data_IF_940872221688
#
_entry.id   IF_940872221688
#
_cell.length_a   1.000
_cell.length_b   1.000
_cell.length_c   1.000
_cell.angle_alpha   90.00
_cell.angle_beta   90.00
_cell.angle_gamma   90.00
#
_symmetry.space_group_name_H-M   'P 1'
#
loop_
_entity.id
_entity.type
_entity.pdbx_description
1 polymer ?
#
# COMPACT_ATOMS: atom_id res chain seq x y z
N UNK A 1 6.58 -10.08 8.12
CA UNK A 1 5.17 -10.76 8.16
C UNK A 1 4.51 -10.55 7.30
N UNK A 2 3.49 -11.83 6.99
CA UNK A 2 2.42 -12.22 6.12
C UNK A 2 1.14 -11.84 6.54
N UNK A 3 0.54 -10.76 5.46
CA UNK A 3 -1.21 -11.30 5.92
C UNK A 3 -1.51 -10.98 4.68
N UNK A 4 -2.97 -11.70 4.51
CA UNK A 4 -3.47 -12.30 3.34
C UNK A 4 -4.64 -11.25 3.22
N UNK A 5 -4.71 -10.56 2.08
CA UNK A 5 -6.13 -9.62 2.16
C UNK A 5 -6.33 -9.89 0.30
N UNK A 6 -8.00 -10.13 0.71
CA UNK A 6 -8.68 -10.66 -0.79
C UNK A 6 -9.19 -9.17 -1.61
N UNK A 7 -8.62 -9.56 -3.22
CA UNK A 7 -9.32 -8.51 -3.70
C UNK A 7 -10.44 -8.51 -4.54
N UNK A 8 -11.04 -7.35 -3.97
CA UNK A 8 -12.28 -6.92 -4.28
C UNK A 8 -12.71 -6.41 -5.74
N UNK A 9 -14.24 -7.42 -5.82
CA UNK A 9 -14.73 -6.78 -7.52
C UNK A 9 -14.39 -5.52 -8.52
N UNK A 10 -14.03 -4.74 -7.73
CA UNK A 10 -13.13 -3.37 -7.99
C UNK A 10 -11.63 -3.36 -8.45
N UNK A 11 -10.95 -4.51 -8.01
CA UNK A 11 -9.66 -4.60 -8.17
C UNK A 11 -8.66 -4.06 -7.21
N UNK A 12 -9.83 -3.73 -6.13
CA UNK A 12 -8.72 -2.85 -4.90
C UNK A 12 -8.78 -3.80 -3.91
N UNK A 13 -7.43 -3.79 -3.18
CA UNK A 13 -7.04 -4.23 -1.69
C UNK A 13 -7.02 -3.51 -0.50
N UNK A 14 -8.05 -4.55 0.56
CA UNK A 14 -7.53 -3.22 1.87
C UNK A 14 -6.22 -3.46 2.67
N UNK A 15 -5.54 -2.83 2.57
CA UNK A 15 -3.89 -2.64 3.50
C UNK A 15 -4.88 -3.21 5.12
N UNK A 16 -4.46 -4.20 5.49
CA UNK A 16 -4.45 -4.68 7.01
C UNK A 16 -4.35 -3.59 7.85
N UNK A 17 -5.02 -3.45 9.01
CA UNK A 17 -4.71 -2.56 10.69
C UNK A 17 -3.48 -2.42 10.76
N UNK A 18 -3.00 -3.47 10.88
CA UNK A 18 -1.38 -4.06 11.41
C UNK A 18 -0.96 -2.85 10.62
N UNK A 19 -0.64 -3.31 9.25
CA UNK A 19 0.09 -2.90 8.40
C UNK A 19 -0.20 -1.19 7.95
N UNK A 20 -1.16 -0.73 8.31
CA UNK A 20 -1.83 0.92 8.20
C UNK A 20 -1.31 1.53 9.32
N UNK A 21 -1.16 0.69 10.51
CA UNK A 21 -0.51 1.23 11.95
C UNK A 21 1.17 1.52 12.06
N UNK A 22 1.53 0.06 11.34
CA UNK A 22 2.84 0.10 11.22
C UNK A 22 3.38 1.27 10.51
N UNK A 23 2.48 1.65 9.08
CA UNK A 23 3.20 2.57 8.20
C UNK A 23 2.61 3.89 8.39
N UNK A 24 1.98 4.26 9.45
CA UNK A 24 1.45 5.36 10.08
C UNK A 24 0.12 5.51 9.24
N UNK A 25 -0.75 5.08 8.06
CA UNK A 25 -1.15 5.61 6.97
C UNK A 25 -2.61 5.81 8.09
N UNK A 26 -3.46 6.90 7.40
CA UNK A 26 -4.71 7.31 7.60
C UNK A 26 -5.74 7.65 6.19
N UNK A 27 -7.03 7.72 6.48
CA UNK A 27 -7.63 7.59 5.73
C UNK A 27 -7.50 8.97 4.29
N UNK A 28 -7.22 9.14 3.38
CA UNK A 28 -6.41 10.36 2.73
C UNK A 28 -5.66 10.52 2.58
N UNK A 29 -4.45 9.42 2.72
CA UNK A 29 -3.18 9.62 2.49
C UNK A 29 -2.46 8.73 1.40
N UNK A 30 -2.33 9.89 0.58
CA UNK A 30 -1.50 8.99 -0.75
C UNK A 30 -0.27 7.93 -0.27
N UNK A 31 -0.19 6.83 -1.29
CA UNK A 31 0.69 5.68 -1.11
C UNK A 31 1.12 5.20 -2.80
N UNK A 32 2.56 5.41 -2.34
CA UNK A 32 2.93 4.52 -3.84
C UNK A 32 2.59 3.03 -3.85
N UNK A 33 2.47 2.79 -4.99
CA UNK A 33 2.54 1.27 -5.22
C UNK A 33 3.44 0.88 -6.10
N UNK A 34 4.97 0.28 -6.05
CA UNK A 34 5.69 -0.29 -7.32
C UNK A 34 5.03 -1.62 -7.48
N UNK A 35 5.83 -2.26 -8.32
CA UNK A 35 5.75 -3.10 -8.95
C UNK A 35 7.16 -3.40 -9.35
N UNK A 36 7.48 -4.70 -8.33
CA UNK A 36 9.29 -5.30 -8.28
C UNK A 36 9.24 -6.45 -9.66
N UNK A 37 10.78 -6.56 -9.97
CA UNK A 37 11.10 -7.63 -10.28
C UNK A 37 10.42 -8.83 -10.23
N UNK A 38 10.61 -9.49 -9.35
CA UNK A 38 10.16 -10.34 -8.32
C UNK A 38 8.75 -10.83 -8.33
N UNK A 39 7.46 -9.98 -9.41
CA UNK A 39 6.49 -9.62 -9.04
C UNK A 39 5.63 -9.69 -7.97
N UNK A 40 6.74 -8.96 -6.89
CA UNK A 40 5.95 -8.61 -5.82
C UNK A 40 5.89 -6.70 -6.02
N UNK A 41 4.76 -6.60 -5.07
CA UNK A 41 4.56 -5.15 -5.24
C UNK A 41 4.58 -4.22 -3.74
N UNK A 42 5.58 -3.26 -4.03
CA UNK A 42 5.72 -2.62 -2.49
C UNK A 42 5.08 -1.67 -2.08
N UNK A 43 4.58 -1.40 -1.27
CA UNK A 43 3.76 -0.40 -0.66
C UNK A 43 4.83 0.85 0.14
N UNK A 44 4.59 1.99 -0.21
CA UNK A 44 5.44 3.09 0.35
C UNK A 44 4.25 4.71 1.08
N UNK A 45 4.79 5.24 1.77
CA UNK A 45 4.04 6.69 1.92
C UNK A 45 5.03 7.52 0.77
N UNK A 46 3.94 8.50 0.15
CA UNK A 46 4.18 9.51 -0.99
C UNK A 46 5.42 10.30 -0.24
N UNK A 47 6.36 10.87 -0.78
CA UNK A 47 7.07 12.13 -0.20
C UNK A 47 7.02 13.26 -1.43
N UNK A 48 6.90 14.28 -0.90
CA UNK A 48 6.74 15.52 -1.44
C UNK A 48 7.47 15.42 -3.03
N UNK A 49 8.45 14.84 -2.81
CA UNK A 49 9.31 14.69 -4.23
C UNK A 49 8.65 13.60 -5.49
N UNK A 50 7.80 12.74 -4.86
CA UNK A 50 6.66 11.94 -6.31
C UNK A 50 6.16 12.92 -6.72
N UNK A 51 5.48 13.48 -6.32
CA UNK A 51 4.40 14.81 -6.57
C UNK A 51 5.03 15.89 -7.70
N UNK A 52 6.54 15.95 -8.07
CA UNK A 52 6.45 17.40 -8.79
C UNK A 52 6.84 16.89 -10.06
#
# INVERSE_FOLDING_TARGET
MALIARISSKGQATIPKRARQALGLKPGDLHLTELEADGSLRLRQVAPSDLI
#
